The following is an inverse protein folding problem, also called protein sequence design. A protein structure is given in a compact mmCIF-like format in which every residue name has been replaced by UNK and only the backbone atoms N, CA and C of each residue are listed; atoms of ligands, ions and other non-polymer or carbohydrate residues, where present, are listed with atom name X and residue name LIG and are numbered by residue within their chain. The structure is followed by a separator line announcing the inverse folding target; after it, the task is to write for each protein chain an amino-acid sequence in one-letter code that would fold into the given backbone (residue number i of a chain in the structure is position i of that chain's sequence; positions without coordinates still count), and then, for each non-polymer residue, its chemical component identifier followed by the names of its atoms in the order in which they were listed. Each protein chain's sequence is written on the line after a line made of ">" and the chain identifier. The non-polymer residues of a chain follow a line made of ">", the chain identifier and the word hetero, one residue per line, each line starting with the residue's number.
data_IF_390679438352
#
_entry.id   IF_390679438352
#
_cell.length_a   1.000
_cell.length_b   1.000
_cell.length_c   1.000
_cell.angle_alpha   90.00
_cell.angle_beta   90.00
_cell.angle_gamma   90.00
#
_symmetry.space_group_name_H-M   'P 1'
#
loop_
_entity.id
_entity.type
_entity.pdbx_description
1 polymer ?
#
# COMPACT_ATOMS: atom_id res chain seq x y z
N UNK A 1 -23.19 21.61 13.29
CA UNK A 1 -21.95 21.82 13.51
C UNK A 1 -21.07 21.91 12.32
N UNK A 2 -19.96 22.71 12.31
CA UNK A 2 -18.82 22.85 11.26
C UNK A 2 -17.80 22.39 11.18
N UNK A 3 -17.48 20.93 10.03
CA UNK A 3 -16.06 20.48 10.27
C UNK A 3 -15.26 21.89 10.13
N UNK A 4 -14.02 21.46 10.70
CA UNK A 4 -12.93 22.53 10.82
C UNK A 4 -12.25 22.29 9.27
N UNK A 5 -11.55 23.46 8.81
CA UNK A 5 -10.74 23.40 7.54
C UNK A 5 -9.61 23.16 7.82
N UNK A 6 -8.60 22.47 6.92
CA UNK A 6 -7.14 22.70 7.35
C UNK A 6 -6.41 22.35 5.68
N UNK A 7 -5.78 23.03 5.51
CA UNK A 7 -4.43 23.06 4.41
C UNK A 7 -3.49 21.97 4.47
N UNK A 8 -3.03 21.27 3.64
CA UNK A 8 -2.18 20.58 3.27
C UNK A 8 -0.95 20.85 2.67
N UNK A 9 0.11 20.91 3.26
CA UNK A 9 1.05 21.58 2.32
C UNK A 9 1.84 20.33 1.83
N UNK A 10 2.94 20.73 0.59
CA UNK A 10 3.89 19.98 -0.30
C UNK A 10 3.31 18.16 -0.23
N UNK A 11 1.78 18.43 -1.03
CA UNK A 11 1.58 17.56 -2.31
C UNK A 11 1.90 17.17 -3.28
N UNK A 12 1.57 16.47 -3.95
CA UNK A 12 1.92 16.34 -5.54
C UNK A 12 2.96 15.86 -6.25
N UNK A 13 2.95 15.71 -7.06
CA UNK A 13 4.24 15.57 -8.08
C UNK A 13 5.17 16.15 -8.51
N UNK A 14 4.73 17.05 -8.10
CA UNK A 14 6.01 18.26 -8.83
C UNK A 14 6.34 17.77 -10.11
N UNK A 15 5.11 17.49 -11.18
CA UNK A 15 5.73 17.07 -12.50
C UNK A 15 5.66 15.96 -12.80
N UNK A 16 6.13 15.49 -11.96
CA UNK A 16 6.83 13.88 -11.89
C UNK A 16 5.84 13.06 -12.85
N UNK A 17 5.76 12.63 -14.08
CA UNK A 17 4.37 11.72 -14.81
C UNK A 17 4.45 10.73 -14.49
N UNK A 18 5.52 9.65 -14.04
CA UNK A 18 5.99 8.49 -13.75
C UNK A 18 4.97 8.69 -12.34
N UNK A 19 5.73 9.28 -11.33
CA UNK A 19 5.05 9.15 -10.16
C UNK A 19 3.66 8.97 -10.47
N UNK A 20 3.04 10.38 -11.06
CA UNK A 20 1.68 10.38 -11.20
C UNK A 20 0.90 9.07 -11.51
N UNK A 21 1.40 8.42 -12.85
CA UNK A 21 1.00 7.54 -13.62
C UNK A 21 0.91 6.34 -12.50
N UNK A 22 1.92 6.05 -11.58
CA UNK A 22 2.21 4.90 -10.55
C UNK A 22 1.14 5.15 -9.70
N UNK A 23 0.73 6.24 -9.31
CA UNK A 23 -0.61 6.41 -8.48
C UNK A 23 -2.09 5.89 -9.13
N UNK A 24 -2.10 6.76 -10.05
CA UNK A 24 -3.28 6.23 -11.03
C UNK A 24 -3.23 4.53 -11.15
N UNK A 25 -2.17 3.84 -11.45
CA UNK A 25 -1.91 2.63 -11.37
C UNK A 25 -2.61 1.67 -10.37
N UNK A 26 -1.76 2.26 -9.02
CA UNK A 26 -2.22 1.92 -7.17
C UNK A 26 -3.69 1.96 -7.37
N UNK A 27 -4.49 3.68 -7.51
CA UNK A 27 -5.70 3.80 -7.66
C UNK A 27 -6.64 2.54 -8.04
N UNK A 28 -6.20 2.22 -9.35
CA UNK A 28 -7.31 1.20 -10.40
C UNK A 28 -6.78 0.15 -9.83
N UNK A 29 -5.88 -0.53 -9.22
CA UNK A 29 -5.82 -1.65 -8.62
C UNK A 29 -6.58 -2.18 -6.95
N UNK A 30 -6.08 -0.67 -6.50
CA UNK A 30 -7.22 -0.85 -4.91
C UNK A 30 -8.75 -1.01 -5.77
N UNK A 31 -9.61 -0.54 -6.80
CA UNK A 31 -10.95 -0.17 -7.21
C UNK A 31 -11.05 -1.99 -7.61
N UNK A 32 -9.73 -2.74 -8.26
CA UNK A 32 -10.04 -3.58 -8.86
C UNK A 32 -10.57 -4.46 -7.32
N UNK A 33 -9.98 -4.52 -6.28
CA UNK A 33 -9.92 -5.56 -5.18
C UNK A 33 -11.36 -5.78 -4.32
N UNK A 34 -12.34 -5.16 -5.52
CA UNK A 34 -13.63 -4.90 -5.05
C UNK A 34 -14.62 -4.32 -3.77
N UNK A 35 -15.70 -3.80 -4.48
CA UNK A 35 -16.50 -2.85 -3.47
C UNK A 35 -16.68 -2.70 -2.43
N UNK A 36 -16.64 -4.16 -1.60
CA UNK A 36 -16.77 -4.42 -0.09
C UNK A 36 -14.97 -3.95 0.49
N UNK A 37 -13.86 -3.24 -0.10
CA UNK A 37 -12.58 -3.16 0.29
C UNK A 37 -12.52 -1.00 0.04
N UNK A 38 -13.37 -0.86 1.69
CA UNK A 38 -13.14 0.22 2.07
C UNK A 38 -12.42 0.59 2.96
N UNK A 39 -12.36 0.15 4.24
CA UNK A 39 -11.73 0.07 5.23
C UNK A 39 -10.15 -0.31 4.76
N UNK A 40 -9.16 0.80 4.60
CA UNK A 40 -7.50 -0.02 4.35
C UNK A 40 -6.35 0.22 5.49
N UNK A 41 -6.39 -0.31 6.12
CA UNK A 41 -5.20 -0.14 6.97
C UNK A 41 -3.49 -0.40 5.98
N UNK A 42 -3.12 0.76 5.92
CA UNK A 42 -1.58 0.92 5.46
C UNK A 42 -0.24 0.99 6.57
N UNK A 43 0.80 -0.12 5.85
CA UNK A 43 1.53 -0.25 7.11
C UNK A 43 2.97 -0.47 5.89
N UNK A 44 4.01 -0.80 6.95
CA UNK A 44 5.53 -1.04 6.57
C UNK A 44 6.17 -1.96 7.57
N UNK A 45 7.40 -2.43 6.98
CA UNK A 45 8.11 -3.25 7.78
C UNK A 45 9.13 -2.37 8.78
N UNK A 46 9.85 -1.49 8.36
CA UNK A 46 10.36 -0.33 9.37
C UNK A 46 10.07 1.20 9.10
N UNK A 47 10.19 2.39 9.53
CA UNK A 47 10.05 3.29 9.18
C UNK A 47 10.50 3.97 8.18
N UNK A 48 10.41 5.18 8.09
CA UNK A 48 10.41 5.91 6.76
C UNK A 48 10.41 4.85 5.12
N UNK A 49 9.64 4.07 5.28
CA UNK A 49 9.26 3.25 3.93
C UNK A 49 8.16 4.02 2.72
N UNK A 50 8.10 4.99 3.31
CA UNK A 50 7.14 6.17 2.85
C UNK A 50 5.52 5.71 2.91
N UNK A 51 5.25 4.89 4.09
CA UNK A 51 4.07 4.64 4.13
C UNK A 51 2.84 5.88 4.56
N UNK A 52 3.14 6.96 4.87
CA UNK A 52 2.85 8.13 5.45
C UNK A 52 1.73 8.61 4.50
N UNK A 53 3.67 8.99 3.39
CA UNK A 53 3.52 9.93 2.04
C UNK A 53 2.41 9.00 1.07
N UNK A 54 2.73 8.06 0.75
CA UNK A 54 1.52 6.69 -0.25
C UNK A 54 0.09 6.93 0.40
N UNK A 55 0.00 7.13 1.76
CA UNK A 55 -1.34 7.12 2.36
C UNK A 55 -1.94 8.66 2.13
N UNK A 56 -1.10 9.99 2.34
CA UNK A 56 -1.68 10.73 1.92
C UNK A 56 -1.87 11.16 0.36
N UNK A 57 -0.92 10.57 -0.38
CA UNK A 57 -0.82 11.44 -2.22
C UNK A 57 -2.19 10.47 -2.27
N UNK A 58 -2.05 9.17 -2.20
CA UNK A 58 -3.68 8.07 -2.46
C UNK A 58 -5.10 8.60 -2.10
N UNK A 59 -4.90 9.39 -0.50
CA UNK A 59 -6.20 10.05 -0.06
C UNK A 59 -6.90 11.03 -1.37
N UNK A 60 -5.44 11.89 -1.79
CA UNK A 60 -5.60 13.06 -2.26
C UNK A 60 -6.08 12.92 -4.06
N UNK A 61 -5.83 11.62 -4.94
CA UNK A 61 -5.60 10.70 -5.65
C UNK A 61 -7.30 10.28 -5.68
N UNK A 62 -7.45 9.56 -4.94
CA UNK A 62 -9.09 9.25 -4.75
C UNK A 62 -10.08 10.60 -4.72
N UNK A 63 -9.94 11.38 -3.77
CA UNK A 63 -10.56 12.64 -3.55
C UNK A 63 -10.43 13.67 -4.98
N UNK A 64 -9.67 13.57 -5.72
CA UNK A 64 -9.61 14.29 -7.14
C UNK A 64 -9.97 12.93 -8.53
N UNK A 65 -10.13 11.78 -8.02
CA UNK A 65 -11.27 11.07 -8.81
C UNK A 65 -12.70 10.89 -8.35
N UNK A 66 -12.90 11.67 -7.31
CA UNK A 66 -14.22 12.12 -7.15
C UNK A 66 -14.95 10.96 -5.51
N UNK A 67 -14.14 10.66 -4.93
CA UNK A 67 -14.60 9.96 -4.21
C UNK A 67 -14.39 10.84 -2.91
N UNK A 68 -15.40 10.45 -2.01
CA UNK A 68 -15.14 10.46 -0.80
C UNK A 68 -14.07 9.80 0.47
N UNK A 69 -13.24 10.67 0.90
CA UNK A 69 -12.02 9.75 1.60
C UNK A 69 -11.78 10.16 2.46
N UNK A 70 -11.03 9.56 3.62
CA UNK A 70 -10.95 9.70 4.86
C UNK A 70 -9.72 9.33 5.42
N UNK A 71 -8.87 10.08 5.53
CA UNK A 71 -7.19 9.54 6.06
C UNK A 71 -7.20 9.82 7.55
N UNK A 72 -6.71 8.29 8.29
CA UNK A 72 -6.88 8.06 9.82
C UNK A 72 -5.44 8.38 9.99
N UNK A 73 -4.89 8.92 10.60
CA UNK A 73 -3.53 9.15 10.96
C UNK A 73 -3.50 7.69 12.71
N UNK A 74 -3.00 6.57 12.49
CA UNK A 74 -3.57 6.73 13.39
C UNK A 74 -1.64 5.72 13.98
N UNK A 75 -0.49 6.15 13.95
CA UNK A 75 0.63 6.40 13.69
C UNK A 75 0.93 6.87 15.62
N UNK A 76 0.36 6.89 16.29
CA UNK A 76 0.22 7.91 17.63
C UNK A 76 1.61 7.90 18.54
N UNK A 77 2.29 6.99 18.02
CA UNK A 77 3.82 7.34 18.94
C UNK A 77 4.61 8.04 18.00
N UNK A 78 4.86 7.95 16.55
CA UNK A 78 5.82 8.97 15.79
C UNK A 78 5.17 9.63 14.40
N UNK A 79 3.86 9.94 14.41
CA UNK A 79 3.08 10.78 13.29
C UNK A 79 4.11 11.99 12.99
N UNK A 80 4.15 12.66 11.91
CA UNK A 80 4.91 13.14 11.01
C UNK A 80 3.94 14.09 10.25
N UNK A 81 2.44 13.68 9.94
CA UNK A 81 2.07 14.35 9.16
C UNK A 81 1.37 15.60 9.70
N UNK A 82 1.02 16.15 10.35
CA UNK A 82 1.26 17.47 11.32
C UNK A 82 2.69 18.35 10.77
N UNK A 83 3.52 17.65 11.63
CA UNK A 83 4.63 18.43 11.11
C UNK A 83 5.20 19.12 9.79
N UNK A 84 4.88 17.90 8.96
CA UNK A 84 5.35 17.84 7.58
C UNK A 84 4.20 18.80 6.56
N UNK A 85 2.90 18.87 6.58
CA UNK A 85 1.73 18.57 5.53
C UNK A 85 0.98 19.83 6.36
N UNK A 86 1.21 20.53 7.70
CA UNK A 86 0.34 21.53 7.77
C UNK A 86 1.32 22.38 8.15
N UNK A 87 0.91 23.86 8.77
CA UNK A 87 1.19 25.01 9.56
C UNK A 87 0.62 24.95 10.22
N UNK A 88 -0.79 24.41 10.76
CA UNK A 88 -1.90 24.79 11.71
C UNK A 88 -1.10 24.43 13.19
N UNK A 89 -1.32 25.23 13.75
CA UNK A 89 -1.31 24.73 15.38
C UNK A 89 -2.40 24.03 16.16
N UNK A 90 -2.31 23.54 17.30
CA UNK A 90 -3.51 23.15 18.10
C UNK A 90 -4.18 22.27 17.74
N UNK A 91 -3.65 21.11 16.77
CA UNK A 91 -4.66 20.17 16.02
C UNK A 91 -4.68 19.21 16.99
N UNK A 92 -5.84 18.75 16.91
CA UNK A 92 -6.62 17.53 17.91
C UNK A 92 -6.84 16.40 17.21
N UNK A 93 -6.52 15.33 18.10
CA UNK A 93 -6.99 13.57 16.71
C UNK A 93 -7.43 12.85 17.14
N UNK A 94 -7.16 11.61 16.79
CA UNK A 94 -7.20 10.39 17.54
C UNK A 94 -7.48 10.11 18.91
N UNK A 95 -6.25 10.58 19.21
CA UNK A 95 -5.95 10.31 20.48
C UNK A 95 -6.78 10.76 21.52
N UNK A 96 -6.87 11.93 21.57
CA UNK A 96 -8.32 12.66 22.51
C UNK A 96 -9.83 11.88 22.05
N UNK A 97 -9.62 12.22 20.63
CA UNK A 97 -11.44 11.50 20.32
C UNK A 97 -11.60 10.14 20.82
N UNK A 98 -10.30 9.09 20.85
CA UNK A 98 -10.70 7.59 21.50
C UNK A 98 -10.61 7.93 23.01
N UNK A 99 -9.45 8.71 23.64
CA UNK A 99 -9.87 8.97 24.92
C UNK A 99 -11.16 9.61 25.73
N UNK A 100 -12.42 10.27 24.47
CA UNK A 100 -13.09 10.67 25.00
C UNK A 100 -13.42 12.49 25.59
N UNK A 101 -11.92 13.14 25.33
CA UNK A 101 -11.71 14.70 25.57
C UNK A 101 -12.62 15.07 23.97
N UNK A 102 -12.95 15.00 23.58
CA UNK A 102 -12.60 15.80 22.21
C UNK A 102 -14.33 15.13 21.38
N UNK A 103 -15.36 15.81 20.63
CA UNK A 103 -16.01 15.33 19.84
C UNK A 103 -15.47 14.77 18.68
N UNK A 104 -16.17 14.24 17.31
CA UNK A 104 -15.44 13.44 16.24
C UNK A 104 -15.45 14.63 15.12
N UNK A 105 -16.37 16.10 15.02
CA UNK A 105 -16.54 17.01 14.86
C UNK A 105 -15.20 17.84 15.09
N UNK A 106 -14.90 17.82 16.06
CA UNK A 106 -12.97 18.42 17.15
C UNK A 106 -11.94 17.70 16.01
N UNK A 107 -12.23 16.51 15.79
CA UNK A 107 -11.04 15.58 15.16
C UNK A 107 -11.04 15.72 13.33
N UNK A 108 -11.81 15.99 12.84
CA UNK A 108 -12.15 15.85 11.79
C UNK A 108 -12.09 17.01 11.17
N UNK A 109 -11.09 16.95 10.35
CA UNK A 109 -10.74 18.06 9.01
C UNK A 109 -10.76 18.12 7.64
N UNK A 110 -11.77 18.98 7.09
CA UNK A 110 -11.60 18.86 5.50
C UNK A 110 -10.71 19.73 5.32
N UNK A 111 -9.74 18.98 3.89
CA UNK A 111 -8.90 19.63 3.28
C UNK A 111 -9.14 20.68 2.18
N UNK A 112 -8.30 21.58 1.58
CA UNK A 112 -8.42 21.99 0.67
C UNK A 112 -9.20 20.84 -0.68
N UNK A 113 -8.67 19.99 -0.43
CA UNK A 113 -9.28 18.98 -1.90
C UNK A 113 -10.50 18.49 -1.60
N UNK A 114 -11.21 18.74 -2.46
CA UNK A 114 -12.96 18.60 -2.69
C UNK A 114 -13.12 16.94 -2.30
N UNK A 115 -13.56 16.52 -1.07
CA UNK A 115 -13.99 15.13 -0.40
C UNK A 115 -12.67 14.51 0.53
N UNK A 116 -11.39 15.30 0.26
CA UNK A 116 -10.74 14.92 1.15
C UNK A 116 -11.14 14.68 2.71
N UNK A 117 -10.90 14.00 3.99
CA UNK A 117 -10.64 14.24 4.98
C UNK A 117 -9.92 13.69 6.17
N UNK A 118 -9.37 14.37 7.19
CA UNK A 118 -8.09 13.72 7.67
C UNK A 118 -8.63 13.83 9.18
N UNK A 119 -8.31 12.90 9.65
CA UNK A 119 -7.92 12.41 11.32
C UNK A 119 -6.70 12.38 11.55
N UNK A 120 -6.02 13.57 12.20
CA UNK A 120 -4.57 13.76 12.72
C UNK A 120 -3.99 12.35 13.88
N UNK A 121 -3.24 12.21 14.23
CA UNK A 121 -2.94 11.32 15.43
C UNK A 121 -3.21 12.17 17.00
N UNK A 122 -2.75 13.11 16.93
CA UNK A 122 -3.09 13.87 18.15
C UNK A 122 -1.76 13.82 18.91
N UNK A 123 -2.12 14.04 20.50
CA UNK A 123 -1.19 14.07 21.14
C UNK A 123 -0.83 12.25 21.51
N UNK A 124 0.54 12.14 21.88
CA UNK A 124 1.07 10.62 22.17
C UNK A 124 0.54 10.60 23.51
N UNK A 125 -0.26 8.92 23.44
CA UNK A 125 -0.98 8.44 24.27
C UNK A 125 -0.20 7.62 24.99
N UNK A 126 -0.03 7.73 26.30
CA UNK A 126 1.12 6.03 26.78
C UNK A 126 0.50 4.62 26.69
N UNK A 127 -0.32 4.38 26.04
CA UNK A 127 -1.12 3.20 25.62
C UNK A 127 -1.65 2.91 24.25
N UNK A 128 -1.25 3.25 22.64
CA UNK A 128 -1.93 3.70 21.76
C UNK A 128 -2.87 1.83 21.35
N UNK A 129 -2.41 1.00 22.14
CA UNK A 129 -2.83 0.03 21.83
C UNK A 129 -4.30 -0.30 22.73
N UNK A 130 -4.17 0.06 23.65
CA UNK A 130 -5.71 0.03 24.33
C UNK A 130 -6.83 0.93 24.12
N UNK A 131 -6.52 2.23 23.18
CA UNK A 131 -7.45 2.75 22.51
C UNK A 131 -7.68 1.84 21.03
N UNK A 132 -6.81 1.43 20.46
CA UNK A 132 -6.69 1.01 18.77
C UNK A 132 -8.03 -0.19 19.53
N UNK A 133 -8.18 -1.05 21.09
CA UNK A 133 -9.09 -1.91 21.06
C UNK A 133 -10.39 -1.77 21.89
N UNK A 134 -10.50 -0.67 22.02
CA UNK A 134 -11.42 0.14 22.64
C UNK A 134 -12.73 0.14 21.55
N UNK A 135 -14.60 0.13 21.85
CA UNK A 135 -15.56 -0.21 21.71
C UNK A 135 -15.65 1.60 20.57
N UNK A 136 -14.87 2.75 21.33
CA UNK A 136 -14.86 3.73 20.42
C UNK A 136 -14.08 3.82 18.78
N UNK A 137 -12.83 2.91 19.37
CA UNK A 137 -12.22 2.82 17.73
C UNK A 137 -13.04 1.74 16.94
N UNK A 138 -13.72 1.03 17.37
CA UNK A 138 -14.47 0.10 16.25
C UNK A 138 -15.68 0.61 16.04
N UNK A 139 -16.13 2.07 16.76
CA UNK A 139 -17.74 2.59 15.94
C UNK A 139 -17.22 3.82 15.51
N UNK A 140 -15.95 4.05 15.48
CA UNK A 140 -15.19 4.98 14.31
C UNK A 140 -15.14 4.60 13.24
N UNK A 141 -14.53 3.27 13.50
CA UNK A 141 -14.30 2.70 11.59
C UNK A 141 -15.79 2.40 11.37
N UNK A 142 -16.60 1.64 11.77
CA UNK A 142 -18.05 1.33 11.08
C UNK A 142 -18.68 2.57 10.86
N UNK A 143 -19.04 3.54 11.41
CA UNK A 143 -19.25 5.25 10.92
C UNK A 143 -18.54 5.50 9.42
N UNK A 144 -17.68 5.73 9.96
CA UNK A 144 -16.82 6.05 8.48
C UNK A 144 -16.76 4.88 7.66
N UNK A 145 -16.93 3.89 7.35
CA UNK A 145 -16.88 3.03 6.17
C UNK A 145 -18.73 3.01 5.95
N UNK A 146 -19.59 3.70 6.89
CA UNK A 146 -20.92 4.37 5.66
C UNK A 146 -20.83 5.56 5.29
N UNK A 147 -20.14 6.20 5.84
CA UNK A 147 -19.72 7.93 5.22
C UNK A 147 -19.07 8.32 4.10
N UNK A 148 -17.88 7.54 3.94
CA UNK A 148 -16.79 7.50 2.69
C UNK A 148 -16.77 5.88 2.23
N UNK A 149 -16.57 6.50 0.73
CA UNK A 149 -16.31 5.75 -0.45
C UNK A 149 -14.88 5.04 0.14
N UNK A 150 -13.99 5.72 0.83
CA UNK A 150 -12.36 4.76 1.24
C UNK A 150 -11.83 5.00 2.44
N UNK A 151 -11.73 4.70 3.83
CA UNK A 151 -11.00 4.98 4.79
C UNK A 151 -9.41 4.42 4.86
N UNK A 152 -8.62 5.41 4.69
CA UNK A 152 -6.98 4.74 4.36
C UNK A 152 -7.02 4.70 6.06
N UNK A 153 -6.32 3.88 6.85
CA UNK A 153 -5.62 4.05 8.16
C UNK A 153 -3.86 3.80 8.44
N UNK A 154 -3.30 5.29 7.92
CA UNK A 154 -2.12 5.31 8.12
C UNK A 154 -1.56 4.54 9.31
N UNK A 155 -0.86 3.56 9.59
CA UNK A 155 -0.42 2.52 10.78
C UNK A 155 1.36 3.18 11.05
N UNK A 156 2.13 2.67 12.51
CA UNK A 156 3.26 2.50 12.65
C UNK A 156 3.58 1.43 11.31
N UNK A 157 5.26 1.17 11.50
CA UNK A 157 5.63 -0.22 10.91
C UNK A 157 5.19 -1.40 11.75
N UNK A 158 4.72 -2.05 11.08
CA UNK A 158 4.36 -3.55 12.16
C UNK A 158 5.76 -4.11 12.35
N UNK A 159 6.89 -4.32 11.30
CA UNK A 159 8.00 -5.03 11.85
C UNK A 159 8.72 -4.26 13.13
N UNK A 160 8.15 -2.88 13.85
CA UNK A 160 8.43 -2.61 15.31
C UNK A 160 7.41 -2.76 15.95
N UNK A 161 6.03 -2.26 15.97
CA UNK A 161 5.30 -2.29 16.90
C UNK A 161 3.97 -2.70 16.37
N UNK A 162 3.34 -3.80 17.40
CA UNK A 162 1.97 -4.20 17.59
C UNK A 162 0.72 -3.69 16.87
N UNK A 163 0.83 -2.25 17.15
CA UNK A 163 -0.33 -1.53 17.09
C UNK A 163 -0.79 -1.74 15.36
N UNK A 164 -0.31 -1.87 14.39
CA UNK A 164 -0.65 -2.11 13.35
C UNK A 164 -1.66 -3.33 12.67
N UNK A 165 -1.51 -4.36 13.35
CA UNK A 165 -1.76 -5.19 13.56
C UNK A 165 -3.32 -5.53 13.75
N UNK A 166 -3.20 -4.88 15.39
CA UNK A 166 -4.30 -4.96 15.96
C UNK A 166 -5.37 -3.88 15.33
N UNK A 167 -4.79 -2.81 14.19
CA UNK A 167 -5.40 -2.02 13.49
C UNK A 167 -6.04 -2.94 12.49
N UNK A 168 -5.32 -4.08 11.77
CA UNK A 168 -5.95 -4.32 10.65
C UNK A 168 -6.55 -5.52 10.53
N UNK A 169 -7.03 -5.77 12.04
CA UNK A 169 -7.47 -6.90 12.13
C UNK A 169 -9.10 -6.21 12.51
N UNK A 170 -9.55 -4.98 12.47
CA UNK A 170 -10.81 -4.40 12.51
C UNK A 170 -10.65 -3.26 10.88
N UNK A 171 -10.28 -4.05 10.04
CA UNK A 171 -10.27 -3.28 8.82
C UNK A 171 -10.28 -4.16 7.75
N UNK A 172 -11.12 -4.01 6.50
CA UNK A 172 -11.66 -4.91 5.53
C UNK A 172 -9.93 -5.18 4.54
N UNK A 173 -9.57 -4.79 4.76
CA UNK A 173 -8.03 -5.13 4.25
C UNK A 173 -6.90 -4.33 4.56
N UNK A 174 -5.57 -4.88 4.25
CA UNK A 174 -3.73 -4.14 4.36
C UNK A 174 -3.02 -4.19 3.59
N UNK A 175 -2.84 -2.64 3.25
CA UNK A 175 -1.51 -2.51 2.30
C UNK A 175 -0.27 -2.49 2.70
N UNK A 176 0.82 -3.49 2.10
CA UNK A 176 2.16 -3.07 2.75
C UNK A 176 3.12 -2.21 2.02
N UNK A 177 3.74 -1.34 2.58
CA UNK A 177 4.81 -0.21 1.79
C UNK A 177 5.84 -1.02 2.40
N UNK A 178 6.99 -0.97 0.98
CA UNK A 178 8.19 -1.90 0.80
C UNK A 178 9.05 -0.64 0.34
N UNK A 179 10.38 -0.34 1.06
CA UNK A 179 10.98 0.59 0.08
C UNK A 179 12.17 0.07 -0.54
N UNK A 180 12.14 -0.37 -2.01
CA UNK A 180 12.59 -1.27 -2.64
C UNK A 180 14.28 -0.65 -2.91
N UNK A 181 14.92 -2.09 -2.64
CA UNK A 181 16.25 -1.94 -2.51
C UNK A 181 17.02 -2.24 -1.30
N UNK A 182 15.81 -1.42 0.22
CA UNK A 182 16.36 -1.67 1.32
C UNK A 182 15.64 -3.21 2.24
N UNK A 183 14.69 -3.35 1.59
CA UNK A 183 13.83 -4.45 2.84
C UNK A 183 14.55 -5.42 2.12
N UNK A 184 14.97 -6.69 2.57
CA UNK A 184 15.02 -7.89 2.37
C UNK A 184 13.56 -8.69 2.20
N UNK A 185 13.92 -9.80 1.36
CA UNK A 185 12.04 -10.50 1.38
C UNK A 185 12.09 -11.37 1.72
N UNK A 186 12.64 -11.41 3.42
CA UNK A 186 12.64 -12.32 4.52
C UNK A 186 11.81 -11.45 5.33
N UNK A 187 11.66 -10.32 5.23
CA UNK A 187 11.67 -9.64 6.51
C UNK A 187 10.34 -9.26 6.03
N UNK A 188 10.43 -8.52 4.65
CA UNK A 188 9.00 -8.28 4.29
C UNK A 188 8.12 -9.51 4.49
N UNK A 189 8.42 -11.48 4.06
CA UNK A 189 7.42 -11.91 4.40
C UNK A 189 6.84 -12.38 5.71
N UNK A 190 8.17 -12.07 7.04
CA UNK A 190 7.80 -12.03 8.12
C UNK A 190 6.50 -11.08 8.59
N UNK A 191 6.62 -9.71 7.95
CA UNK A 191 5.70 -8.45 8.35
C UNK A 191 4.47 -9.01 7.62
N UNK A 192 4.42 -9.79 6.50
CA UNK A 192 3.16 -10.53 5.74
C UNK A 192 2.29 -11.35 6.60
N UNK A 193 3.39 -12.31 7.45
CA UNK A 193 2.70 -13.54 7.85
C UNK A 193 2.14 -12.88 8.98
N UNK A 194 2.78 -11.81 9.92
CA UNK A 194 1.83 -11.16 11.12
C UNK A 194 0.66 -10.45 10.49
N UNK A 195 0.66 -9.95 9.57
CA UNK A 195 -0.33 -9.18 9.02
C UNK A 195 -2.13 -10.16 8.34
N UNK A 196 -1.30 -11.13 8.04
CA UNK A 196 -2.11 -12.74 8.00
C UNK A 196 -2.54 -13.40 9.06
N UNK A 197 -1.98 -13.17 10.06
CA UNK A 197 -2.11 -14.07 11.29
C UNK A 197 -3.19 -13.08 12.46
N UNK A 198 -3.14 -11.94 12.38
CA UNK A 198 -4.21 -11.15 12.41
C UNK A 198 -5.30 -10.99 12.14
N UNK A 199 -5.57 -12.00 11.49
CA UNK A 199 -6.80 -12.37 10.12
C UNK A 199 -6.95 -10.92 9.09
N UNK A 200 -5.88 -10.10 8.67
CA UNK A 200 -6.32 -9.20 7.88
C UNK A 200 -6.23 -9.71 6.29
N UNK A 201 -6.92 -9.69 5.63
CA UNK A 201 -7.31 -9.50 4.03
C UNK A 201 -5.45 -8.74 3.76
N UNK A 202 -4.71 -9.00 3.11
CA UNK A 202 -3.48 -8.07 2.38
C UNK A 202 -3.76 -8.12 1.42
N UNK A 203 -4.27 -7.17 0.59
CA UNK A 203 -4.49 -6.87 -0.46
C UNK A 203 -3.39 -6.49 -1.75
N UNK A 204 -2.34 -6.19 -1.29
CA UNK A 204 -0.84 -6.23 -1.74
C UNK A 204 -0.16 -5.42 -1.01
N UNK A 205 1.41 -5.33 -1.83
CA UNK A 205 2.19 -4.89 -1.33
C UNK A 205 2.60 -3.60 -2.39
N UNK A 206 3.20 -2.54 -2.29
CA UNK A 206 3.18 -1.20 -2.61
C UNK A 206 4.87 -1.21 -2.62
N UNK A 207 5.84 -1.37 -3.71
CA UNK A 207 7.21 -1.06 -3.93
C UNK A 207 7.59 0.31 -4.00
N UNK A 208 8.11 1.28 -3.37
CA UNK A 208 8.19 2.56 -2.70
C UNK A 208 10.02 2.57 -3.44
N UNK A 209 10.30 3.91 -3.55
CA UNK A 209 11.59 4.13 -4.28
C UNK A 209 12.19 3.64 -5.15
N UNK A 210 11.52 2.61 -6.47
CA UNK A 210 11.66 1.80 -7.36
C UNK A 210 12.92 3.12 -8.27
N UNK A 211 13.65 3.43 -8.20
CA UNK A 211 14.85 4.54 -9.22
C UNK A 211 14.76 3.44 -10.47
N UNK A 212 14.40 4.24 -11.86
CA UNK A 212 14.30 4.10 -12.85
C UNK A 212 15.80 4.18 -12.97
N UNK A 213 16.64 3.21 -13.60
CA UNK A 213 17.96 3.38 -14.13
C UNK A 213 18.10 4.19 -15.16
N UNK A 214 17.97 5.74 -15.10
CA UNK A 214 18.08 6.04 -16.50
C UNK A 214 19.44 5.66 -17.33
N UNK A 215 19.02 4.78 -18.32
CA UNK A 215 20.32 4.20 -18.80
C UNK A 215 20.69 5.79 -19.65
N UNK A 216 21.92 5.14 -19.48
CA UNK A 216 23.27 6.96 -19.66
C UNK A 216 23.47 6.67 -21.44
N UNK A 217 22.36 6.34 -22.33
CA UNK A 217 22.02 6.56 -23.39
C UNK A 217 21.04 7.02 -24.02
N UNK A 218 20.74 8.03 -24.24
CA UNK A 218 19.65 8.94 -24.86
C UNK A 218 18.82 8.61 -25.66
N UNK A 219 17.53 7.90 -25.60
CA UNK A 219 16.85 7.27 -27.31
C UNK A 219 15.61 7.41 -26.22
N UNK A 220 14.61 7.86 -26.79
CA UNK A 220 12.91 7.98 -27.09
C UNK A 220 12.59 6.62 -26.74
N UNK A 221 11.76 6.14 -25.97
CA UNK A 221 11.06 4.91 -26.10
C UNK A 221 11.69 3.59 -25.17
N UNK A 222 11.23 3.37 -24.06
CA UNK A 222 11.31 2.49 -23.19
C UNK A 222 10.58 2.09 -21.95
N UNK A 223 9.05 2.23 -22.47
CA UNK A 223 8.05 1.82 -21.73
C UNK A 223 7.66 0.41 -22.27
N UNK A 224 7.82 -0.30 -21.08
CA UNK A 224 8.01 -1.82 -21.52
C UNK A 224 9.32 -2.67 -21.26
N UNK A 225 9.28 -3.36 -20.26
CA UNK A 225 10.02 -4.20 -20.11
C UNK A 225 9.80 -5.43 -18.30
N UNK A 226 8.37 -5.11 -18.38
CA UNK A 226 7.92 -5.97 -17.41
C UNK A 226 7.59 -6.83 -17.95
N UNK A 227 7.97 -7.83 -18.56
CA UNK A 227 7.34 -8.88 -19.16
C UNK A 227 5.81 -9.84 -18.18
N UNK A 228 4.94 -9.28 -18.76
CA UNK A 228 3.81 -10.24 -18.52
C UNK A 228 3.76 -11.69 -19.22
N UNK A 229 3.90 -12.47 -18.34
CA UNK A 229 4.19 -14.13 -19.15
C UNK A 229 3.65 -13.76 -20.18
N UNK A 230 3.94 -14.66 -21.48
CA UNK A 230 3.62 -15.04 -22.67
C UNK A 230 2.38 -16.28 -22.57
N UNK A 231 1.20 -15.83 -22.00
CA UNK A 231 0.47 -16.83 -21.74
C UNK A 231 0.23 -17.09 -23.38
N UNK A 232 0.84 -18.08 -24.44
CA UNK A 232 0.55 -18.28 -25.42
C UNK A 232 -0.99 -18.81 -25.89
N UNK A 233 -1.83 -18.40 -26.55
CA UNK A 233 -2.89 -19.00 -26.77
C UNK A 233 -3.05 -19.80 -27.60
N UNK A 234 -2.67 -21.00 -27.77
CA UNK A 234 -2.50 -22.31 -28.76
C UNK A 234 -4.08 -21.94 -29.67
N UNK A 235 -3.53 -21.31 -31.18
CA UNK A 235 -3.70 -21.69 -32.09
C UNK A 235 -4.37 -23.11 -32.61
N UNK A 236 -6.04 -23.79 -32.69
CA UNK A 236 -6.65 -24.80 -32.76
C UNK A 236 -6.19 -24.55 -34.19
N UNK A 237 -5.35 -25.53 -34.75
CA UNK A 237 -5.66 -25.69 -36.18
C UNK A 237 -5.61 -27.39 -36.55
N UNK A 238 -6.93 -27.68 -37.31
CA UNK A 238 -7.37 -28.78 -37.44
C UNK A 238 -6.30 -29.46 -39.16
N UNK A 239 -5.87 -30.79 -38.53
CA UNK A 239 -5.64 -31.46 -39.88
C UNK A 239 -4.29 -31.71 -40.24
N UNK A 240 -3.93 -32.94 -39.65
CA UNK A 240 -2.81 -33.78 -40.80
C UNK A 240 -2.68 -35.25 -40.19
N UNK A 241 -2.85 -36.55 -41.29
CA UNK A 241 -2.58 -37.76 -40.31
C UNK A 241 -1.25 -38.18 -39.70
N UNK A 242 -1.39 -39.13 -39.31
CA UNK A 242 0.14 -39.81 -39.09
C UNK A 242 0.56 -40.63 -39.86
N UNK A 243 1.77 -41.09 -40.16
CA UNK A 243 2.66 -42.45 -41.10
C UNK A 243 3.86 -41.26 -40.63
N UNK A 244 4.82 -42.18 -40.52
CA UNK A 244 6.18 -42.89 -40.84
C UNK A 244 6.81 -42.53 -39.39
N UNK A 245 6.63 -43.89 -38.41
CA UNK A 245 7.74 -44.32 -37.71
C UNK A 245 8.49 -45.48 -38.64
N UNK A 246 10.07 -45.41 -38.21
CA UNK A 246 11.21 -46.20 -38.14
C UNK A 246 12.23 -45.93 -37.48
N UNK A 247 12.80 -46.98 -37.21
CA UNK A 247 14.38 -46.41 -36.08
C UNK A 247 15.14 -46.95 -36.66
N UNK A 248 16.58 -46.35 -36.74
CA UNK A 248 17.79 -46.54 -37.48
C UNK A 248 18.79 -47.05 -36.13
N UNK A 249 18.89 -48.20 -36.19
CA UNK A 249 20.27 -48.41 -34.90
C UNK A 249 21.56 -48.72 -36.05
N UNK A 250 22.70 -48.88 -35.44
CA UNK A 250 23.82 -49.28 -35.35
C UNK A 250 24.74 -48.04 -35.57
N UNK A 251 25.93 -47.99 -35.54
CA UNK A 251 27.04 -49.20 -34.86
C UNK A 251 27.98 -48.46 -33.68
N UNK A 252 27.96 -49.37 -32.91
CA UNK A 252 29.30 -49.33 -32.32
C UNK A 252 30.85 -49.10 -33.12
N UNK A 253 31.42 -48.63 -32.47
CA UNK A 253 33.10 -49.48 -32.17
C UNK A 253 33.98 -48.36 -31.10
N UNK A 254 34.66 -48.55 -30.33
CA UNK A 254 36.16 -48.92 -29.70
C UNK A 254 36.91 -48.23 -30.11
N UNK A 255 37.71 -48.05 -28.81
CA UNK A 255 39.08 -47.87 -28.86
C UNK A 255 39.60 -47.28 -27.69
N UNK A 256 40.08 -47.92 -26.63
CA UNK A 256 41.16 -48.20 -26.41
C UNK A 256 42.02 -46.85 -26.07
N UNK A 257 42.65 -46.62 -25.06
CA UNK A 257 43.49 -46.94 -24.03
C UNK A 257 44.76 -45.36 -23.88
N UNK A 258 44.96 -45.74 -22.78
CA UNK A 258 46.38 -45.34 -22.06
C UNK A 258 47.11 -43.83 -21.48
N UNK A 259 46.81 -43.85 -20.20
CA UNK A 259 47.84 -44.33 -19.71
C UNK A 259 48.74 -42.41 -18.68
N UNK A 260 49.25 -42.63 -18.00
CA UNK A 260 50.71 -41.51 -17.39
C UNK A 260 50.03 -40.40 -17.18
N UNK A 261 50.30 -39.71 -16.10
CA UNK A 261 50.89 -39.25 -15.00
C UNK A 261 50.27 -38.49 -14.23
#
# INVERSE_FOLDING_TARGET
>A
MQVQKIELTGLGFGGDFAAEESYKTLLSNIQFCGGDVKLISITSCLPNEGKTTISIELSRELAEAGKKVLLIDADMRNSRVVQKHTRAKGIKGLSQLLSGQISLTEALYETQYKGFFVIFAGQTPPNPVELFNSSKFKSLLRSAGEIFDYVLIDTPPLGMVIDAAVIASQTDSSMLILDAGKISYRVAQSVYKQLVKSGSRVIGAVLNNVYSKKSKYGGYGGYGKYGYGRYGYGRYGYGKDPAELAPNTDSETSGQDSDKA
#
